data_IF_983801934536
#
_entry.id   IF_983801934536
#
_cell.length_a   1.000
_cell.length_b   1.000
_cell.length_c   1.000
_cell.angle_alpha   90.00
_cell.angle_beta   90.00
_cell.angle_gamma   90.00
#
_symmetry.space_group_name_H-M   'P 1'
#
loop_
_entity.id
_entity.type
_entity.pdbx_description
1 polymer ?
#
# COMPACT_ATOMS: atom_id res chain seq x y z
N UNK A 1 -45.54 -10.23 9.60
CA UNK A 1 -44.36 -9.39 10.86
C UNK A 1 -43.91 -8.40 10.31
N UNK A 2 -43.62 -7.20 10.88
CA UNK A 2 -43.51 -5.92 10.18
C UNK A 2 -42.30 -5.73 9.35
N UNK A 3 -42.05 -5.39 8.50
CA UNK A 3 -41.26 -5.00 7.63
C UNK A 3 -40.09 -4.02 8.78
N UNK A 4 -40.03 -3.14 9.22
CA UNK A 4 -39.45 -2.69 10.14
C UNK A 4 -38.68 -2.83 11.43
N UNK A 5 -38.97 -3.98 11.67
CA UNK A 5 -38.44 -4.78 13.11
C UNK A 5 -37.54 -5.73 12.26
N UNK A 6 -37.92 -6.50 10.87
CA UNK A 6 -36.71 -7.19 10.48
C UNK A 6 -35.70 -6.09 10.05
N UNK A 7 -36.03 -4.96 8.95
CA UNK A 7 -34.99 -3.82 9.00
C UNK A 7 -33.61 -3.50 9.85
N UNK A 8 -34.50 -3.14 11.55
CA UNK A 8 -33.98 -3.56 12.87
C UNK A 8 -32.94 -4.36 13.21
N UNK A 9 -33.56 -5.21 13.39
CA UNK A 9 -32.65 -6.59 13.41
C UNK A 9 -31.46 -6.84 12.75
N UNK A 10 -31.39 -6.66 11.40
CA UNK A 10 -30.05 -6.83 10.54
C UNK A 10 -29.27 -5.70 10.98
N UNK A 11 -29.41 -4.30 10.87
CA UNK A 11 -28.60 -3.42 11.41
C UNK A 11 -27.94 -3.33 12.83
N UNK A 12 -28.51 -3.92 13.51
CA UNK A 12 -28.09 -4.80 15.06
C UNK A 12 -27.10 -5.80 14.71
N UNK A 13 -27.26 -6.52 13.64
CA UNK A 13 -26.31 -8.25 13.64
C UNK A 13 -25.37 -7.28 12.83
N UNK A 14 -25.78 -6.67 12.10
CA UNK A 14 -24.63 -5.98 11.18
C UNK A 14 -23.79 -4.94 12.19
N UNK A 15 -23.77 -3.80 12.68
CA UNK A 15 -23.10 -3.66 14.11
C UNK A 15 -22.69 -4.29 15.29
N UNK A 16 -23.40 -5.53 15.35
CA UNK A 16 -22.84 -6.45 16.16
C UNK A 16 -21.29 -6.87 15.06
N UNK A 17 -21.26 -7.65 14.24
CA UNK A 17 -20.77 -8.29 13.10
C UNK A 17 -19.33 -7.49 13.20
N UNK A 18 -19.16 -5.88 12.75
CA UNK A 18 -18.58 -5.03 12.87
C UNK A 18 -17.93 -4.91 13.92
N UNK A 19 -18.77 -5.14 15.27
CA UNK A 19 -18.12 -4.91 16.45
C UNK A 19 -17.09 -6.00 17.44
N UNK A 20 -17.18 -7.75 16.68
CA UNK A 20 -16.38 -8.70 16.95
C UNK A 20 -15.76 -9.10 15.96
N UNK A 21 -15.60 -7.77 15.03
CA UNK A 21 -14.01 -7.80 14.24
C UNK A 21 -12.90 -7.28 14.11
N UNK A 22 -12.93 -6.43 15.09
CA UNK A 22 -11.62 -5.37 16.41
C UNK A 22 -10.42 -6.55 16.64
N UNK A 23 -11.29 -7.69 17.67
CA UNK A 23 -10.25 -8.46 18.10
C UNK A 23 -9.17 -9.69 17.37
N UNK A 24 -9.40 -9.41 16.06
CA UNK A 24 -8.61 -10.35 15.12
C UNK A 24 -7.15 -9.23 14.48
N UNK A 25 -6.27 -9.12 15.39
CA UNK A 25 -5.11 -8.21 15.37
C UNK A 25 -5.66 -7.10 15.10
N UNK A 26 -4.86 -6.11 15.96
CA UNK A 26 -4.85 -4.81 15.22
C UNK A 26 -3.29 -4.81 13.95
N UNK A 27 -4.06 -4.77 12.94
CA UNK A 27 -3.72 -4.21 11.86
C UNK A 27 -3.26 -2.93 11.71
N UNK A 28 -2.78 -2.62 12.33
CA UNK A 28 -2.04 -1.48 12.78
C UNK A 28 -0.27 -1.21 12.06
N UNK A 29 -0.16 -0.14 11.50
CA UNK A 29 1.04 0.22 10.87
C UNK A 29 2.04 -0.37 11.80
N UNK A 30 2.10 -0.82 12.98
CA UNK A 30 2.82 -1.02 14.20
C UNK A 30 2.77 0.39 15.08
N UNK A 31 3.68 0.22 16.51
CA UNK A 31 3.65 1.88 17.09
C UNK A 31 4.37 2.07 16.06
N UNK A 32 5.83 1.73 15.37
CA UNK A 32 6.47 2.70 14.44
C UNK A 32 6.77 2.09 13.43
N UNK A 33 6.23 3.17 11.86
CA UNK A 33 6.21 2.45 10.49
C UNK A 33 7.38 2.71 10.05
N UNK A 34 8.11 2.35 9.31
CA UNK A 34 9.46 3.10 8.65
C UNK A 34 9.01 2.92 6.99
N UNK A 35 8.75 4.15 6.57
CA UNK A 35 8.67 3.96 4.84
C UNK A 35 9.65 3.47 4.58
N UNK A 36 10.16 2.18 4.11
CA UNK A 36 11.24 1.84 3.02
C UNK A 36 10.04 2.30 1.33
N UNK A 37 11.12 3.79 1.16
CA UNK A 37 10.95 4.10 -0.94
C UNK A 37 12.39 2.94 -0.79
N UNK A 38 11.72 2.05 -1.94
CA UNK A 38 12.94 1.03 -2.54
C UNK A 38 13.60 1.49 -3.45
N UNK A 39 14.04 2.42 -3.38
CA UNK A 39 14.29 3.70 -4.96
C UNK A 39 15.78 3.95 -4.08
N UNK A 40 17.11 3.44 -4.94
CA UNK A 40 18.40 4.02 -5.88
C UNK A 40 17.63 4.26 -7.37
N UNK A 41 17.61 5.70 -7.16
CA UNK A 41 17.80 6.69 -8.00
C UNK A 41 18.96 6.55 -8.66
N UNK A 42 19.53 5.82 -9.52
CA UNK A 42 20.78 6.00 -10.58
C UNK A 42 21.52 6.86 -11.21
N UNK A 43 20.41 7.68 -11.75
CA UNK A 43 20.58 9.13 -12.30
C UNK A 43 20.68 10.24 -11.53
N UNK A 44 20.21 10.14 -10.06
CA UNK A 44 20.48 10.87 -8.77
C UNK A 44 19.14 12.23 -9.34
N UNK A 45 18.00 12.13 -10.25
CA UNK A 45 16.91 13.06 -10.61
C UNK A 45 16.13 13.05 -9.30
N UNK A 46 16.05 12.50 -8.61
CA UNK A 46 14.63 12.49 -7.44
C UNK A 46 15.05 11.92 -5.51
N UNK A 47 16.04 11.39 -6.07
CA UNK A 47 16.60 10.95 -4.62
C UNK A 47 18.41 11.25 -4.15
N UNK A 48 18.56 11.74 -3.64
CA UNK A 48 19.91 12.13 -3.07
C UNK A 48 20.79 10.54 -2.43
N UNK A 49 22.03 10.08 -2.58
CA UNK A 49 22.74 9.33 -2.57
C UNK A 49 22.75 8.50 -1.22
N UNK A 50 21.85 8.62 -0.50
CA UNK A 50 22.40 8.00 0.97
C UNK A 50 20.83 7.09 1.20
N UNK A 51 20.65 6.44 0.26
CA UNK A 51 20.12 4.86 0.36
C UNK A 51 20.64 4.12 1.89
N UNK A 52 19.35 4.24 2.20
CA UNK A 52 19.56 3.31 3.46
C UNK A 52 19.47 2.05 2.90
N UNK A 53 20.35 1.26 3.03
CA UNK A 53 20.80 -0.04 2.65
C UNK A 53 19.94 -1.08 3.86
N UNK A 54 19.17 -2.21 3.08
CA UNK A 54 18.08 -3.00 4.20
C UNK A 54 19.09 -3.35 5.09
N UNK A 55 20.23 -4.05 5.14
CA UNK A 55 20.78 -4.46 6.40
C UNK A 55 21.43 -3.18 7.42
N UNK A 56 21.30 -1.82 7.46
CA UNK A 56 21.45 -0.71 7.65
C UNK A 56 20.04 0.12 8.65
N UNK A 57 19.08 -0.96 8.23
CA UNK A 57 17.33 -0.50 9.03
C UNK A 57 17.45 -0.72 10.26
N UNK A 58 16.67 0.53 10.56
CA UNK A 58 16.59 0.68 12.43
C UNK A 58 15.89 -0.52 12.55
N UNK A 59 16.37 -1.07 13.95
CA UNK A 59 15.54 -2.70 14.46
C UNK A 59 14.53 -2.13 15.55
N UNK A 60 13.94 -0.77 15.48
CA UNK A 60 12.91 -0.57 16.49
C UNK A 60 11.60 -0.12 15.33
N UNK A 61 11.88 -0.11 13.94
CA UNK A 61 11.19 -0.04 13.31
C UNK A 61 10.01 -1.42 13.45
N UNK A 62 8.83 -1.15 13.62
CA UNK A 62 7.82 -2.08 14.16
C UNK A 62 6.97 -2.82 12.21
N UNK A 63 7.16 -2.04 11.13
CA UNK A 63 6.52 -2.43 9.90
C UNK A 63 7.72 -1.54 9.05
N UNK A 64 7.63 -2.24 7.68
CA UNK A 64 8.01 -1.07 6.85
C UNK A 64 7.17 -1.37 5.83
N UNK A 65 6.73 -0.36 4.77
CA UNK A 65 5.81 0.20 3.85
C UNK A 65 7.29 0.65 2.32
N UNK A 66 6.70 -0.61 1.66
CA UNK A 66 7.49 -0.99 0.37
C UNK A 66 6.69 0.13 -0.64
N UNK A 67 7.36 1.14 -1.15
CA UNK A 67 7.15 2.03 -2.43
C UNK A 67 8.19 1.42 -3.79
N UNK A 68 7.43 0.27 -4.00
CA UNK A 68 8.47 0.23 -5.81
C UNK A 68 8.07 -0.96 -6.68
N UNK A 69 6.18 -1.24 -6.51
CA UNK A 69 5.59 -1.98 -7.41
C UNK A 69 4.63 -1.10 -8.04
N UNK A 70 4.34 -1.11 -9.52
CA UNK A 70 3.19 -0.83 -9.90
C UNK A 70 2.59 -1.44 -11.09
N UNK A 71 0.95 -1.08 -10.37
CA UNK A 71 -0.19 -2.17 -11.64
C UNK A 71 -0.23 -1.13 -12.83
N UNK A 72 0.04 -2.49 -13.91
CA UNK A 72 -0.43 -2.17 -15.37
C UNK A 72 -1.83 -1.52 -15.85
N UNK A 73 -2.42 -0.78 -17.06
CA UNK A 73 -3.42 -1.69 -17.42
C UNK A 73 -4.15 -2.47 -17.54
N UNK A 74 -3.24 -3.75 -17.92
CA UNK A 74 -3.58 -5.28 -18.36
C UNK A 74 -3.35 -5.56 -16.52
N UNK A 75 -3.71 -5.27 -15.85
CA UNK A 75 -3.49 -5.96 -14.47
C UNK A 75 -2.28 -6.49 -13.88
N UNK A 76 -1.09 -6.43 -14.85
CA UNK A 76 0.33 -6.83 -14.29
C UNK A 76 0.68 -5.96 -13.69
N UNK A 77 1.68 -6.75 -12.71
CA UNK A 77 2.50 -5.79 -11.29
C UNK A 77 3.68 -6.10 -11.71
N UNK A 78 4.19 -5.02 -10.93
CA UNK A 78 5.99 -5.32 -11.84
C UNK A 78 6.11 -4.21 -11.03
N UNK A 79 7.93 -4.06 -10.82
CA UNK A 79 8.88 -3.06 -10.80
C UNK A 79 8.14 -1.89 -11.26
N UNK A 80 8.50 -0.43 -9.86
CA UNK A 80 8.06 0.97 -10.59
C UNK A 80 9.41 1.62 -11.26
N UNK A 81 10.49 1.16 -11.18
CA UNK A 81 11.70 2.10 -11.36
C UNK A 81 12.85 1.24 -11.91
N UNK A 82 13.17 0.47 -11.09
CA UNK A 82 14.22 -0.49 -11.81
C UNK A 82 13.99 -2.23 -11.36
N UNK A 83 14.24 -2.84 -12.37
CA UNK A 83 14.02 -4.55 -12.54
C UNK A 83 14.81 -5.24 -11.01
N UNK A 84 14.72 -4.51 -9.92
CA UNK A 84 15.44 -5.18 -9.08
C UNK A 84 14.49 -4.53 -7.56
N UNK A 85 13.82 -4.23 -8.13
CA UNK A 85 12.93 -3.30 -7.18
C UNK A 85 12.04 -4.77 -6.63
N UNK A 86 11.91 -5.70 -7.56
CA UNK A 86 11.46 -7.12 -6.60
C UNK A 86 12.42 -8.27 -5.58
N UNK A 87 13.66 -7.80 -5.90
CA UNK A 87 14.68 -8.24 -4.79
C UNK A 87 15.01 -7.49 -3.64
N UNK A 88 14.55 -6.29 -3.95
CA UNK A 88 14.18 -5.84 -3.03
C UNK A 88 13.37 -5.67 -1.79
N UNK A 89 12.40 -5.97 -2.49
CA UNK A 89 10.78 -6.33 -1.82
C UNK A 89 10.62 -7.29 -0.86
N UNK A 90 11.69 -8.76 -2.03
CA UNK A 90 11.52 -10.01 -1.49
C UNK A 90 13.05 -9.48 0.00
N UNK A 91 13.56 -8.54 0.06
CA UNK A 91 14.90 -8.75 1.29
C UNK A 91 14.49 -8.25 2.14
N UNK A 92 13.39 -7.12 1.80
CA UNK A 92 12.70 -6.61 3.07
C UNK A 92 11.86 -7.82 3.84
N UNK A 93 11.29 -8.30 3.12
CA UNK A 93 10.22 -9.45 3.72
C UNK A 93 11.02 -10.09 4.48
N UNK A 94 12.00 -10.76 3.96
CA UNK A 94 12.94 -11.71 4.45
C UNK A 94 14.05 -11.31 5.89
N UNK A 95 13.86 -9.87 6.00
CA UNK A 95 14.73 -9.10 6.80
C UNK A 95 14.55 -9.64 8.13
N UNK A 96 15.71 -10.14 9.00
CA UNK A 96 14.91 -10.28 10.61
C UNK A 96 14.57 -11.79 10.47
N UNK A 97 14.62 -12.67 9.36
CA UNK A 97 14.11 -13.41 9.73
C UNK A 97 12.13 -13.53 9.06
N UNK A 98 12.05 -12.17 8.75
CA UNK A 98 10.32 -11.79 8.83
C UNK A 98 9.40 -11.68 9.79
N UNK A 99 10.45 -11.19 10.65
CA UNK A 99 9.98 -10.42 11.86
C UNK A 99 8.88 -9.30 11.89
N UNK A 100 9.38 -8.89 10.97
CA UNK A 100 8.76 -7.45 10.47
C UNK A 100 7.66 -7.41 9.67
N UNK A 101 7.05 -6.84 9.74
CA UNK A 101 5.82 -6.55 8.72
C UNK A 101 6.34 -6.02 7.66
N UNK A 102 5.29 -6.41 6.19
CA UNK A 102 5.84 -5.52 5.04
C UNK A 102 4.42 -4.93 4.59
N UNK A 103 4.13 -3.55 4.29
CA UNK A 103 2.98 -3.16 3.27
C UNK A 103 3.75 -3.01 1.98
N UNK A 104 2.33 -3.11 0.87
CA UNK A 104 2.76 -2.19 -0.35
C UNK A 104 2.01 -1.54 -0.42
N UNK A 105 2.67 -0.22 -0.85
CA UNK A 105 2.31 0.83 -1.73
C UNK A 105 1.65 0.10 -2.88
N UNK A 106 -0.06 0.16 -3.46
CA UNK A 106 -0.50 -0.24 -4.26
C UNK A 106 -0.95 0.67 -5.53
N UNK A 107 -0.35 0.45 -6.86
CA UNK A 107 -1.01 1.94 -7.51
C UNK A 107 -1.26 1.44 -8.95
N UNK A 108 -1.80 2.25 -9.49
CA UNK A 108 -1.47 2.32 -11.08
C UNK A 108 -0.57 3.34 -11.98
N UNK A 109 -0.14 3.25 -13.04
CA UNK A 109 0.85 3.78 -13.33
C UNK A 109 0.68 5.70 -13.60
N UNK A 110 -0.70 6.05 -13.62
CA UNK A 110 -1.24 7.33 -13.79
C UNK A 110 -2.30 7.31 -13.93
N UNK A 111 -3.18 8.44 -12.76
CA UNK A 111 -4.55 8.64 -12.43
C UNK A 111 -5.49 8.34 -13.49
N UNK A 112 -4.90 8.24 -15.06
CA UNK A 112 -6.45 7.88 -16.04
C UNK A 112 -6.02 6.48 -15.68
N UNK A 113 -5.62 5.41 -15.50
CA UNK A 113 -4.86 4.26 -15.59
C UNK A 113 -6.29 3.61 -13.98
N UNK A 114 -5.58 4.71 -12.87
CA UNK A 114 -6.77 4.29 -11.75
C UNK A 114 -8.08 4.76 -12.16
N UNK A 115 -8.95 5.94 -12.70
CA UNK A 115 -10.07 6.18 -12.82
C UNK A 115 -10.30 4.91 -14.06
N UNK A 116 -9.83 4.58 -15.08
CA UNK A 116 -9.98 3.54 -16.34
C UNK A 116 -10.50 2.16 -14.93
N UNK A 117 -9.13 1.64 -14.48
CA UNK A 117 -9.75 0.77 -13.43
C UNK A 117 -11.34 0.57 -12.85
N UNK A 118 -11.00 1.94 -11.99
CA UNK A 118 -12.30 1.99 -10.91
C UNK A 118 -14.30 2.39 -11.90
N UNK A 119 -13.60 2.61 -13.46
CA UNK A 119 -14.90 2.65 -13.89
C UNK A 119 -15.01 1.40 -14.94
N UNK A 120 -14.33 1.04 -15.66
CA UNK A 120 -14.12 0.32 -16.13
C UNK A 120 -13.78 -0.88 -16.24
N UNK A 121 -13.16 -1.15 -15.26
CA UNK A 121 -11.83 -2.37 -14.66
C UNK A 121 -12.46 -3.55 -14.73
N UNK A 122 -12.05 -4.81 -14.42
CA UNK A 122 -12.54 -5.58 -14.02
C UNK A 122 -11.57 -6.16 -12.99
N UNK A 123 -12.74 -5.80 -11.90
CA UNK A 123 -12.19 -5.97 -10.26
C UNK A 123 -11.79 -7.34 -9.86
N UNK A 124 -12.69 -8.08 -10.76
CA UNK A 124 -12.28 -10.03 -10.22
C UNK A 124 -10.65 -10.07 -11.16
N UNK A 125 -10.32 -9.79 -12.32
CA UNK A 125 -8.81 -9.85 -12.51
C UNK A 125 -7.52 -9.00 -11.67
N UNK A 126 -8.11 -7.80 -11.71
CA UNK A 126 -7.63 -6.74 -10.87
C UNK A 126 -6.83 -7.85 -9.50
N UNK A 127 -8.09 -8.29 -9.08
CA UNK A 127 -8.27 -8.91 -7.81
C UNK A 127 -7.22 -10.13 -7.48
N UNK A 128 -7.47 -11.24 -8.48
CA UNK A 128 -7.06 -12.29 -8.65
C UNK A 128 -5.19 -11.84 -8.92
N UNK A 129 -4.67 -10.95 -9.68
CA UNK A 129 -3.50 -10.48 -10.25
C UNK A 129 -2.92 -10.31 -8.96
N UNK A 130 -3.64 -9.64 -7.97
CA UNK A 130 -3.10 -9.00 -6.63
C UNK A 130 -3.16 -10.13 -5.98
N UNK A 131 -3.48 -11.15 -5.66
CA UNK A 131 -3.79 -12.45 -4.89
C UNK A 131 -2.58 -13.34 -5.61
N UNK A 132 -2.21 -13.77 -6.74
CA UNK A 132 -1.05 -14.03 -7.47
C UNK A 132 -0.07 -13.12 -6.74
N UNK A 133 0.39 -12.23 -7.15
CA UNK A 133 1.21 -11.81 -6.22
C UNK A 133 1.77 -11.55 -5.01
N UNK A 134 0.78 -11.35 -4.20
CA UNK A 134 0.80 -11.36 -3.24
C UNK A 134 1.06 -12.87 -2.23
N UNK A 135 0.72 -13.87 -3.26
CA UNK A 135 1.10 -15.54 -3.00
C UNK A 135 3.01 -15.97 -3.11
N UNK A 136 3.22 -14.83 -3.82
CA UNK A 136 5.08 -14.95 -4.34
C UNK A 136 5.54 -13.84 -3.30
N UNK A 137 4.96 -12.59 -2.83
CA UNK A 137 5.37 -11.97 -2.01
C UNK A 137 4.60 -11.56 -0.96
N UNK A 138 4.99 -12.27 0.36
CA UNK A 138 3.78 -12.16 1.17
C UNK A 138 3.47 -11.62 2.00
N UNK A 139 3.39 -10.07 1.28
CA UNK A 139 3.13 -8.69 2.45
C UNK A 139 1.78 -8.97 2.96
N UNK A 140 1.92 -8.09 4.06
CA UNK A 140 0.96 -8.03 5.16
C UNK A 140 -0.46 -7.03 4.63
N UNK A 141 0.18 -6.53 3.77
CA UNK A 141 -1.55 -5.58 3.50
C UNK A 141 -1.07 -4.45 2.43
N UNK A 142 -1.76 -4.19 1.81
CA UNK A 142 -1.63 -3.11 0.49
C UNK A 142 -2.25 -1.46 0.91
N UNK A 143 -1.84 -0.59 1.03
CA UNK A 143 -1.97 0.32 0.80
C UNK A 143 -1.98 1.31 -0.79
N UNK A 144 -3.25 1.23 -0.89
CA UNK A 144 -3.62 2.61 -1.86
C UNK A 144 -2.93 4.18 -2.13
N UNK A 145 -2.17 4.01 -3.35
CA UNK A 145 -1.67 4.76 -3.57
C UNK A 145 -1.76 5.59 -5.15
N UNK A 146 -1.51 6.93 -5.21
CA UNK A 146 -1.51 7.27 -6.46
C UNK A 146 -2.65 7.71 -7.15
N UNK A 147 -3.88 7.67 -6.24
CA UNK A 147 -5.49 8.39 -6.61
C UNK A 147 -5.65 9.83 -6.26
N UNK A 148 -4.41 11.07 -6.41
CA UNK A 148 -4.34 11.80 -6.04
C UNK A 148 -4.39 12.87 -7.48
N UNK A 149 -5.20 13.48 -7.51
CA UNK A 149 -5.49 14.79 -8.43
C UNK A 149 -3.37 15.97 -8.44
N UNK A 150 -2.75 15.33 -8.94
CA UNK A 150 -1.54 16.65 -8.94
C UNK A 150 -1.86 18.06 -8.90
N UNK A 151 -2.61 18.61 -9.50
CA UNK A 151 -3.59 19.84 -9.45
C UNK A 151 -3.57 20.35 -7.96
N UNK A 152 -4.46 19.26 -6.83
CA UNK A 152 -4.88 19.68 -5.88
C UNK A 152 -3.94 19.40 -4.60
N UNK A 153 -2.83 19.14 -5.09
CA UNK A 153 -1.84 18.55 -3.80
C UNK A 153 -0.55 20.11 -3.73
N UNK A 154 -0.77 20.54 -4.82
CA UNK A 154 0.05 21.86 -5.09
C UNK A 154 -0.71 23.12 -4.08
N UNK A 155 -1.89 23.02 -3.43
CA UNK A 155 -2.68 23.78 -3.22
C UNK A 155 -2.19 23.87 -1.13
N UNK A 156 -1.74 22.80 -0.94
CA UNK A 156 -1.54 23.13 0.73
C UNK A 156 -0.14 22.99 0.87
N UNK A 157 1.12 23.56 0.47
CA UNK A 157 2.00 24.11 0.25
C UNK A 157 2.65 26.11 0.69
N UNK A 158 1.43 26.70 -0.07
CA UNK A 158 1.79 27.74 0.25
C UNK A 158 1.49 28.60 0.81
N UNK A 159 1.20 28.26 2.72
CA UNK A 159 0.91 28.91 3.44
C UNK A 159 1.99 28.99 4.68
N UNK A 160 3.31 28.35 4.14
CA UNK A 160 3.91 28.50 6.25
C UNK A 160 5.26 29.68 5.54
N UNK A 161 5.31 31.15 4.88
CA UNK A 161 6.62 31.64 5.14
C UNK A 161 5.88 33.31 5.52
N UNK A 162 5.94 33.42 6.42
CA UNK A 162 5.90 34.48 6.46
C UNK A 162 6.38 34.93 8.01
N UNK A 163 7.69 35.81 8.08
CA UNK A 163 8.41 35.98 8.90
C UNK A 163 8.27 36.51 10.38
#
# INVERSE_FOLDING_TARGET
MNSLVVINIYIVLLHLLILVNPTTAICGLGDSSCRYSGNFDSDNVICHKDVVKIGKLPKECTAFVFDGVTCNKNYEISYRWIPEDLDHLKSLIDFEDGAHNVYLFYKHQTLADWSNALFFGDFQIEAQKVQEFIGIYPVKGLILDGMEDPVLSEVQYTTDNFI
#
